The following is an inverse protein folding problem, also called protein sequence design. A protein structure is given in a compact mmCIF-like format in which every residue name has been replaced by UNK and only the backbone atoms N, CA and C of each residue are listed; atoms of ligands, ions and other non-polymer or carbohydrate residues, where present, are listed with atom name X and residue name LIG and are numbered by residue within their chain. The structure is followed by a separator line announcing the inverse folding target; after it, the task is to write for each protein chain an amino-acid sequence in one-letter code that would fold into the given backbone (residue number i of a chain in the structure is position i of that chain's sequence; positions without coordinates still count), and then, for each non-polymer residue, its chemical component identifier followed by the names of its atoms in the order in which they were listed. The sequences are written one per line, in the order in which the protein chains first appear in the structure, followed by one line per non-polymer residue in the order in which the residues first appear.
data_IF_467184016259
#
_entry.id   IF_467184016259
#
_cell.length_a   1.000
_cell.length_b   1.000
_cell.length_c   1.000
_cell.angle_alpha   90.00
_cell.angle_beta   90.00
_cell.angle_gamma   90.00
#
_symmetry.space_group_name_H-M   'P 1'
#
loop_
_entity.id
_entity.type
_entity.pdbx_description
1 polymer ?
#
# COMPACT_ATOMS: atom_id res chain seq x y z
N UNK A 1 49.95 31.61 -45.35
CA UNK A 1 48.63 31.14 -45.52
C UNK A 1 48.10 30.29 -44.35
N UNK A 2 47.38 30.87 -43.61
CA UNK A 2 46.81 30.10 -42.61
C UNK A 2 45.64 30.39 -42.32
N UNK A 3 44.93 29.00 -42.14
CA UNK A 3 43.41 28.71 -41.81
C UNK A 3 43.40 29.44 -40.64
N UNK A 4 42.60 30.62 -40.72
CA UNK A 4 41.64 31.12 -39.81
C UNK A 4 40.63 29.86 -39.18
N UNK A 5 41.00 29.91 -37.39
CA UNK A 5 39.75 28.70 -36.78
C UNK A 5 38.93 30.02 -36.37
N UNK A 6 37.84 29.76 -36.85
CA UNK A 6 36.19 29.83 -36.13
C UNK A 6 36.21 30.37 -34.62
N UNK A 7 35.69 31.19 -33.59
CA UNK A 7 35.79 31.42 -32.60
C UNK A 7 34.02 31.97 -32.45
N UNK A 8 33.23 31.23 -32.21
CA UNK A 8 32.00 31.29 -31.85
C UNK A 8 30.89 29.92 -31.83
N UNK A 9 30.96 29.21 -30.51
CA UNK A 9 30.64 28.38 -30.03
C UNK A 9 30.55 28.64 -29.04
N UNK A 10 30.26 29.87 -28.04
CA UNK A 10 29.93 29.96 -26.74
C UNK A 10 29.27 29.18 -26.57
N UNK A 11 29.00 27.68 -26.01
CA UNK A 11 28.46 26.94 -24.84
C UNK A 11 27.75 28.29 -23.99
N UNK A 12 26.54 28.23 -24.12
CA UNK A 12 25.99 29.00 -23.02
C UNK A 12 26.30 28.58 -21.50
N UNK A 13 26.87 29.11 -20.29
CA UNK A 13 27.18 28.13 -19.39
C UNK A 13 25.75 27.71 -19.25
N UNK A 14 25.22 26.69 -18.95
CA UNK A 14 23.95 26.12 -17.80
C UNK A 14 23.77 26.98 -17.10
N UNK A 15 22.71 27.89 -16.78
CA UNK A 15 23.01 28.16 -15.38
C UNK A 15 21.67 27.21 -14.61
N UNK A 16 23.30 26.19 -13.81
CA UNK A 16 22.42 25.25 -12.60
C UNK A 16 22.02 26.05 -11.73
N UNK A 17 20.29 26.24 -12.44
CA UNK A 17 19.82 26.82 -11.19
C UNK A 17 18.52 25.53 -10.76
N UNK A 18 18.97 25.09 -9.70
CA UNK A 18 17.73 24.40 -8.40
C UNK A 18 16.55 24.79 -8.59
N UNK A 19 14.87 24.62 -9.26
CA UNK A 19 13.50 25.15 -8.60
C UNK A 19 13.52 24.68 -7.52
N UNK A 20 13.24 24.86 -6.46
CA UNK A 20 12.46 24.50 -5.80
C UNK A 20 10.86 24.95 -5.98
N UNK A 21 10.34 23.48 -5.64
CA UNK A 21 8.73 23.20 -5.61
C UNK A 21 8.19 22.90 -4.32
N UNK A 22 6.76 23.57 -3.63
CA UNK A 22 6.52 22.90 -2.82
C UNK A 22 6.06 21.90 -2.80
N UNK A 23 5.49 21.26 -1.87
CA UNK A 23 5.14 19.86 -2.05
C UNK A 23 3.47 19.60 -1.55
N UNK A 24 2.75 19.97 -2.41
CA UNK A 24 1.22 19.99 -2.36
C UNK A 24 -0.14 18.97 -2.87
N UNK A 25 -0.91 18.86 -2.63
CA UNK A 25 -1.58 17.51 -3.17
C UNK A 25 -1.56 17.55 -4.48
N UNK A 26 -1.69 18.62 -5.19
CA UNK A 26 -1.67 18.50 -6.99
C UNK A 26 -0.77 17.63 -7.73
N UNK A 27 0.23 17.01 -7.10
CA UNK A 27 1.56 16.58 -7.00
C UNK A 27 1.90 15.22 -6.40
N UNK A 28 0.62 15.04 -5.67
CA UNK A 28 0.48 14.07 -4.56
C UNK A 28 -0.34 13.18 -5.05
N UNK A 29 -0.27 11.51 -5.18
CA UNK A 29 -1.21 10.85 -5.56
C UNK A 29 -1.22 9.87 -4.13
N UNK A 30 -2.88 9.23 -4.06
CA UNK A 30 -2.81 7.79 -3.33
C UNK A 30 -3.08 8.74 -1.65
N UNK A 31 -2.61 9.49 -0.80
CA UNK A 31 -2.60 10.44 -0.15
C UNK A 31 -4.44 10.44 -0.02
N UNK A 32 -4.78 10.85 1.72
CA UNK A 32 -5.82 11.31 1.82
C UNK A 32 -6.15 12.45 2.83
N UNK A 33 -4.57 13.02 3.43
CA UNK A 33 -4.35 13.94 3.72
C UNK A 33 -3.11 14.13 4.13
N UNK A 34 -2.76 15.31 4.39
CA UNK A 34 -1.48 16.05 4.06
C UNK A 34 -0.77 16.76 5.00
N UNK A 35 -0.73 16.55 6.24
CA UNK A 35 -0.21 17.12 7.60
C UNK A 35 1.21 18.38 6.96
N UNK A 36 0.87 19.41 7.76
CA UNK A 36 2.03 20.30 7.75
C UNK A 36 2.68 19.99 9.28
N UNK A 37 4.17 20.04 8.86
CA UNK A 37 4.68 19.17 10.06
C UNK A 37 6.04 20.99 9.96
N UNK A 38 6.94 20.24 10.97
CA UNK A 38 7.97 21.33 11.47
C UNK A 38 9.07 21.19 10.24
N UNK A 39 9.29 19.99 9.14
CA UNK A 39 10.28 19.56 8.32
C UNK A 39 9.75 19.78 7.46
N UNK A 40 8.16 19.76 6.75
CA UNK A 40 7.85 19.84 5.45
C UNK A 40 6.43 19.32 5.89
N UNK A 41 5.44 18.19 4.56
CA UNK A 41 4.34 17.50 4.86
C UNK A 41 4.17 15.87 5.31
N UNK A 42 3.85 15.58 5.94
CA UNK A 42 3.43 14.09 5.94
C UNK A 42 2.04 13.63 5.37
N UNK A 43 1.99 12.57 4.19
CA UNK A 43 1.16 12.07 3.79
C UNK A 43 0.23 11.13 4.30
N UNK A 44 -0.99 11.15 4.87
CA UNK A 44 -1.61 9.97 5.19
C UNK A 44 -2.39 9.15 4.44
N UNK A 45 -2.66 7.98 4.76
CA UNK A 45 -3.68 7.46 4.18
C UNK A 45 -5.17 7.36 5.06
N UNK A 46 -5.28 7.90 6.06
CA UNK A 46 -6.64 8.27 6.70
C UNK A 46 -6.59 9.53 7.29
N UNK A 47 -8.11 9.99 6.78
CA UNK A 47 -8.42 11.29 6.86
C UNK A 47 -8.00 11.88 8.11
N UNK A 48 -7.94 13.49 8.69
CA UNK A 48 -7.72 13.57 9.90
C UNK A 48 -8.54 13.62 10.96
N UNK A 49 -10.21 13.41 10.82
CA UNK A 49 -10.90 13.05 11.30
C UNK A 49 -11.01 11.74 11.95
N UNK A 50 -10.29 10.55 10.73
CA UNK A 50 -10.63 9.50 11.20
C UNK A 50 -9.28 9.18 12.57
N UNK A 51 -8.20 9.82 12.18
CA UNK A 51 -6.84 9.56 13.28
C UNK A 51 -7.21 9.99 14.71
N UNK A 52 -8.50 10.60 14.39
CA UNK A 52 -9.37 10.90 16.22
C UNK A 52 -9.54 9.65 17.05
N UNK A 53 -9.77 8.23 16.24
CA UNK A 53 -11.08 7.15 16.10
C UNK A 53 -10.03 5.96 16.92
N UNK A 54 -8.52 6.07 16.40
CA UNK A 54 -7.74 4.37 17.28
C UNK A 54 -6.39 5.23 17.45
N UNK A 55 -5.84 3.75 18.59
CA UNK A 55 -4.85 3.98 19.10
C UNK A 55 -3.59 3.87 18.88
N UNK A 56 -2.43 3.93 19.32
CA UNK A 56 -1.00 4.41 18.75
C UNK A 56 -0.79 3.09 16.90
N UNK A 57 -1.04 1.99 17.13
CA UNK A 57 -0.49 0.98 16.56
C UNK A 57 -0.94 0.90 15.28
N UNK A 58 -2.11 1.62 14.92
CA UNK A 58 -2.47 2.34 13.42
C UNK A 58 -2.30 3.78 13.44
N UNK A 59 -1.90 3.94 13.82
CA UNK A 59 -1.01 5.90 13.78
C UNK A 59 0.30 5.55 12.83
N UNK A 60 1.60 4.80 13.02
CA UNK A 60 2.37 4.03 12.82
C UNK A 60 1.87 3.56 11.32
N UNK A 61 1.20 2.74 11.06
CA UNK A 61 0.59 1.90 9.85
C UNK A 61 -0.18 2.67 8.55
N UNK A 62 -1.00 3.85 9.42
CA UNK A 62 -1.55 4.61 8.57
C UNK A 62 -0.55 5.95 7.48
N UNK A 63 0.18 6.30 8.60
CA UNK A 63 1.39 7.51 8.37
C UNK A 63 2.63 6.36 7.20
N UNK A 64 2.67 4.92 6.87
CA UNK A 64 3.38 4.72 6.23
C UNK A 64 2.83 4.86 4.66
N UNK A 65 3.60 5.48 3.79
CA UNK A 65 2.66 5.95 2.51
C UNK A 65 2.89 4.73 1.38
N UNK A 66 2.29 3.82 1.87
CA UNK A 66 2.18 2.22 0.36
C UNK A 66 1.12 2.85 -0.28
N UNK A 67 1.65 2.80 -1.22
CA UNK A 67 0.57 3.29 -2.89
C UNK A 67 0.90 4.67 -2.86
N UNK A 68 1.29 5.61 -1.66
CA UNK A 68 1.58 6.90 -1.88
C UNK A 68 2.65 7.24 -2.82
N UNK A 69 2.42 8.49 -3.77
CA UNK A 69 3.88 8.68 -4.82
C UNK A 69 3.53 10.21 -5.38
N UNK A 70 4.66 11.00 -5.38
CA UNK A 70 4.45 11.93 -6.25
C UNK A 70 4.32 12.18 -7.02
N UNK A 71 3.97 12.78 -8.31
CA UNK A 71 3.58 12.57 -9.95
C UNK A 71 3.30 14.03 -10.27
N UNK A 72 3.95 14.60 -11.32
CA UNK A 72 4.31 15.71 -12.09
C UNK A 72 5.15 15.58 -13.46
N UNK A 73 4.78 16.79 -14.29
CA UNK A 73 5.81 16.63 -16.01
C UNK A 73 6.60 17.14 -15.46
N UNK A 74 7.90 17.49 -16.11
CA UNK A 74 8.78 17.73 -16.45
C UNK A 74 10.10 18.11 -17.22
N UNK A 75 10.89 18.62 -17.79
CA UNK A 75 12.12 18.33 -18.26
C UNK A 75 13.25 18.31 -17.96
N UNK A 76 13.20 18.41 -16.56
CA UNK A 76 14.34 17.83 -15.92
C UNK A 76 15.00 17.03 -16.09
N UNK A 77 16.24 17.14 -16.10
CA UNK A 77 17.67 15.89 -16.36
C UNK A 77 18.33 15.28 -15.00
N UNK A 78 17.69 16.61 -13.74
CA UNK A 78 17.98 15.71 -12.47
C UNK A 78 16.83 16.35 -11.86
N UNK A 79 16.09 15.61 -10.33
CA UNK A 79 15.53 15.41 -9.15
C UNK A 79 15.97 15.10 -8.54
N UNK A 80 15.67 16.02 -7.33
CA UNK A 80 16.10 15.89 -5.96
C UNK A 80 15.10 15.63 -5.17
N UNK A 81 14.66 15.03 -3.98
CA UNK A 81 13.95 15.05 -2.75
C UNK A 81 14.38 15.05 -1.31
N UNK A 82 14.27 16.36 -0.14
CA UNK A 82 14.50 15.94 0.90
C UNK A 82 13.21 15.28 1.75
N UNK A 83 13.88 14.30 2.39
CA UNK A 83 13.14 13.26 3.01
C UNK A 83 13.21 13.21 4.61
N UNK A 84 12.60 13.00 5.96
CA UNK A 84 12.68 13.03 6.99
C UNK A 84 11.96 11.39 7.04
N UNK A 85 12.64 10.48 6.87
CA UNK A 85 12.26 8.86 6.89
C UNK A 85 12.22 8.58 8.71
N UNK A 86 10.89 7.91 8.97
CA UNK A 86 11.10 7.09 10.56
C UNK A 86 10.65 5.68 10.29
N UNK A 87 12.27 5.25 10.69
CA UNK A 87 12.59 3.49 10.71
C UNK A 87 11.80 3.27 11.82
N UNK A 88 11.67 1.66 11.25
CA UNK A 88 10.62 1.17 12.53
C UNK A 88 11.86 0.02 12.76
N UNK A 89 12.29 -0.48 14.03
CA UNK A 89 12.97 -1.66 14.44
C UNK A 89 12.12 -1.87 15.32
N UNK A 90 12.18 -3.40 15.31
CA UNK A 90 12.07 -4.49 16.35
C UNK A 90 13.10 -4.88 17.70
N UNK A 91 13.00 -4.56 19.05
CA UNK A 91 14.03 -4.98 19.75
C UNK A 91 14.06 -6.58 19.40
N UNK A 92 15.36 -6.98 19.65
CA UNK A 92 15.55 -8.92 19.26
C UNK A 92 15.46 -9.81 17.55
N UNK A 93 14.52 -9.06 16.89
CA UNK A 93 14.61 -8.35 15.55
C UNK A 93 15.75 -8.38 14.40
N UNK A 94 15.95 -8.97 13.43
CA UNK A 94 16.70 -8.49 12.17
C UNK A 94 16.38 -7.02 11.78
N UNK A 95 17.37 -6.46 11.36
CA UNK A 95 17.48 -4.68 11.45
C UNK A 95 16.70 -5.02 9.32
N UNK A 96 15.68 -4.07 9.23
CA UNK A 96 15.15 -4.44 7.92
C UNK A 96 15.90 -3.23 7.25
N UNK A 97 15.51 -3.74 5.91
CA UNK A 97 16.63 -2.62 5.15
C UNK A 97 16.04 -1.17 4.94
N UNK A 98 16.57 -0.07 4.53
CA UNK A 98 16.21 1.38 4.16
C UNK A 98 14.96 0.95 3.39
N UNK A 99 13.81 2.01 3.63
CA UNK A 99 12.58 2.61 2.51
C UNK A 99 13.30 2.39 1.54
N UNK A 100 12.98 1.64 0.15
CA UNK A 100 13.05 2.69 -1.37
C UNK A 100 12.09 3.28 -1.65
N UNK A 101 12.50 4.51 -2.16
CA UNK A 101 11.88 5.17 -3.01
C UNK A 101 12.21 4.74 -4.81
N UNK A 102 11.10 4.48 -5.36
CA UNK A 102 11.38 3.89 -6.91
C UNK A 102 10.72 4.92 -7.96
N UNK A 103 11.88 5.23 -9.28
CA UNK A 103 10.92 6.56 -10.01
C UNK A 103 10.65 5.63 -11.24
N UNK A 104 9.76 6.34 -11.64
CA UNK A 104 9.16 5.99 -12.45
C UNK A 104 9.16 7.26 -13.58
N UNK A 105 9.42 7.08 -14.95
CA UNK A 105 9.68 8.03 -16.32
C UNK A 105 8.73 7.03 -17.43
N UNK A 106 7.85 7.94 -17.78
CA UNK A 106 6.37 7.50 -18.77
C UNK A 106 5.60 5.86 -17.75
N UNK A 107 5.67 5.88 -16.90
CA UNK A 107 4.99 4.64 -16.27
C UNK A 107 5.97 3.29 -16.11
N UNK A 108 7.18 3.82 -16.89
CA UNK A 108 8.27 2.81 -16.76
C UNK A 108 9.55 2.98 -15.40
N UNK A 109 9.76 2.17 -14.60
CA UNK A 109 10.62 1.97 -13.50
C UNK A 109 12.27 2.33 -14.12
N UNK A 110 12.89 3.51 -13.87
CA UNK A 110 14.26 3.94 -14.47
C UNK A 110 15.03 4.18 -13.43
N UNK A 111 15.02 3.72 -12.06
CA UNK A 111 15.46 4.14 -11.11
C UNK A 111 15.37 3.68 -9.59
N UNK A 112 15.95 3.48 -8.56
CA UNK A 112 15.71 3.37 -7.15
C UNK A 112 16.42 4.39 -6.47
N UNK A 113 16.48 4.83 -4.92
CA UNK A 113 17.19 5.47 -4.10
C UNK A 113 16.73 5.23 -2.89
N UNK A 114 17.46 5.41 -1.74
CA UNK A 114 17.14 4.86 -0.49
C UNK A 114 17.88 5.95 0.85
N UNK A 115 17.36 6.45 1.39
CA UNK A 115 17.89 7.21 2.51
C UNK A 115 18.48 6.56 3.85
N UNK A 116 19.83 7.03 4.25
CA UNK A 116 20.08 5.83 5.21
C UNK A 116 19.87 6.55 6.57
N UNK A 117 19.61 8.26 6.10
CA UNK A 117 19.13 8.45 7.64
C UNK A 117 17.87 8.67 7.88
N UNK A 118 17.00 9.48 9.18
CA UNK A 118 16.24 9.28 9.75
C UNK A 118 16.07 8.85 10.85
N UNK A 119 14.37 9.46 11.27
CA UNK A 119 14.21 9.01 12.68
C UNK A 119 14.10 7.18 12.75
N UNK A 120 14.29 6.93 13.91
CA UNK A 120 14.28 5.52 14.29
C UNK A 120 13.32 5.35 15.54
N UNK A 121 12.05 4.79 15.32
CA UNK A 121 11.53 4.09 16.34
C UNK A 121 11.56 2.85 16.57
N UNK A 122 11.93 2.70 18.16
CA UNK A 122 12.18 1.11 18.37
C UNK A 122 11.38 0.90 19.17
N UNK A 123 10.68 -0.66 18.50
CA UNK A 123 9.78 -1.19 19.63
C UNK A 123 9.75 -2.23 20.13
N UNK A 124 9.70 -2.17 21.86
CA UNK A 124 9.86 -3.75 22.33
C UNK A 124 8.37 -3.72 22.81
N UNK A 125 8.24 -5.04 21.66
CA UNK A 125 7.44 -6.18 21.80
C UNK A 125 6.94 -6.80 23.47
N UNK A 126 8.02 -7.03 23.72
CA UNK A 126 7.96 -7.86 25.07
C UNK A 126 7.67 -6.86 26.32
N UNK A 127 7.92 -5.59 26.23
CA UNK A 127 8.12 -4.20 27.32
C UNK A 127 6.67 -3.60 27.12
N UNK A 128 6.24 -4.02 25.85
CA UNK A 128 4.96 -3.09 25.35
C UNK A 128 5.28 -1.68 25.45
N UNK A 129 6.52 -1.67 24.55
CA UNK A 129 7.27 0.21 24.44
C UNK A 129 7.68 0.41 23.59
N UNK A 130 7.59 1.66 23.61
CA UNK A 130 8.07 2.64 22.56
C UNK A 130 8.74 3.59 22.31
N UNK A 131 9.54 3.82 21.47
CA UNK A 131 10.78 4.82 21.77
C UNK A 131 10.92 5.52 20.20
N UNK A 132 11.33 7.09 20.04
CA UNK A 132 11.42 7.49 18.63
C UNK A 132 12.63 8.37 18.99
N UNK A 133 14.19 7.91 18.37
CA UNK A 133 15.24 8.67 18.48
C UNK A 133 15.56 9.64 17.07
N UNK A 134 15.47 10.98 17.23
CA UNK A 134 15.44 11.43 16.25
C UNK A 134 16.82 11.78 15.39
N UNK A 135 16.76 12.03 13.80
CA UNK A 135 17.96 11.46 13.07
C UNK A 135 17.95 12.50 12.14
N UNK A 136 19.06 12.88 11.07
CA UNK A 136 18.75 13.88 10.02
C UNK A 136 17.79 13.25 8.69
N UNK A 137 17.65 14.76 8.42
CA UNK A 137 16.88 13.88 6.66
C UNK A 137 18.51 13.84 5.80
N UNK A 138 17.87 12.97 4.94
CA UNK A 138 18.43 12.99 3.65
C UNK A 138 18.10 13.27 2.02
N UNK A 139 18.75 13.66 0.90
CA UNK A 139 17.97 13.71 -0.07
C UNK A 139 18.32 12.54 -0.75
N UNK A 140 17.01 12.24 -1.57
CA UNK A 140 17.28 11.24 -2.88
C UNK A 140 17.38 11.91 -4.11
N UNK A 141 18.39 11.51 -4.88
CA UNK A 141 18.88 11.90 -6.04
C UNK A 141 18.95 11.63 -7.49
N UNK A 142 17.87 11.70 -8.73
CA UNK A 142 17.93 10.85 -9.39
C UNK A 142 18.62 11.91 -10.67
N UNK A 143 19.24 11.53 -11.58
CA UNK A 143 20.26 11.74 -12.47
C UNK A 143 20.44 11.58 -13.87
N UNK A 144 20.30 12.04 -15.14
CA UNK A 144 20.48 11.62 -16.28
C UNK A 144 19.75 11.17 -17.32
N UNK A 145 17.85 11.89 -16.33
CA UNK A 145 17.00 11.63 -16.95
C UNK A 145 16.97 12.90 -18.27
N UNK A 146 16.21 12.29 -19.65
CA UNK A 146 16.15 13.15 -20.48
C UNK A 146 15.56 14.38 -20.25
N UNK A 147 15.98 15.29 -21.38
CA UNK A 147 15.21 16.67 -21.44
C UNK A 147 14.07 16.64 -22.06
N UNK A 148 13.50 16.00 -22.32
CA UNK A 148 12.14 15.35 -23.43
C UNK A 148 11.32 15.63 -21.86
N UNK A 149 9.94 16.29 -22.17
CA UNK A 149 9.00 16.55 -21.44
C UNK A 149 8.63 15.24 -21.23
N UNK A 150 8.46 14.57 -19.74
CA UNK A 150 8.42 13.24 -18.91
C UNK A 150 7.17 13.39 -17.95
N UNK A 151 6.68 12.49 -17.79
CA UNK A 151 6.12 11.67 -16.32
C UNK A 151 6.80 11.27 -15.61
N UNK A 152 7.23 11.65 -14.31
CA UNK A 152 7.69 11.56 -13.30
C UNK A 152 6.68 10.95 -12.23
N UNK A 153 7.03 10.00 -11.77
CA UNK A 153 6.30 9.21 -10.66
C UNK A 153 7.60 8.88 -9.30
N UNK A 154 6.93 9.37 -7.95
CA UNK A 154 8.51 8.61 -7.09
C UNK A 154 7.18 8.09 -6.05
N UNK A 155 7.49 6.78 -6.03
CA UNK A 155 7.00 5.94 -5.73
C UNK A 155 7.52 6.20 -4.16
N UNK A 156 6.93 6.00 -3.14
CA UNK A 156 7.38 6.27 -1.34
C UNK A 156 7.38 4.55 -1.19
N UNK A 157 8.47 4.72 -0.03
CA UNK A 157 8.65 3.46 1.07
C UNK A 157 7.24 2.85 1.54
N UNK A 158 6.51 1.90 1.29
CA UNK A 158 5.42 1.19 2.27
C UNK A 158 5.72 0.54 3.41
N UNK A 159 7.05 0.59 3.80
CA UNK A 159 7.58 0.19 5.46
C UNK A 159 8.06 1.22 6.31
N UNK A 160 8.37 2.43 5.76
CA UNK A 160 8.52 3.08 7.04
C UNK A 160 7.61 5.28 6.52
N UNK A 161 7.19 5.33 7.60
CA UNK A 161 6.77 6.54 7.70
C UNK A 161 7.74 7.92 6.94
N UNK A 162 7.66 8.41 6.15
CA UNK A 162 8.37 9.43 5.36
C UNK A 162 7.40 10.80 5.54
N UNK A 163 8.07 11.82 6.19
CA UNK A 163 7.95 13.31 5.96
C UNK A 163 8.62 13.56 4.36
N UNK A 164 7.58 14.68 3.67
CA UNK A 164 8.75 15.23 2.40
C UNK A 164 8.82 16.30 3.09
N UNK A 165 10.26 16.69 2.21
CA UNK A 165 10.34 18.18 2.97
C UNK A 165 10.86 19.23 1.64
N UNK A 166 11.43 19.21 1.17
CA UNK A 166 11.56 20.03 -0.40
C UNK A 166 12.06 19.31 -1.69
N UNK A 167 11.36 19.44 -2.64
CA UNK A 167 11.43 18.74 -3.92
C UNK A 167 12.33 19.89 -5.12
N UNK A 168 13.37 19.46 -5.53
CA UNK A 168 14.25 20.26 -6.20
C UNK A 168 14.49 19.49 -7.75
N UNK A 169 14.31 20.61 -8.55
CA UNK A 169 14.70 19.68 -10.27
C UNK A 169 15.21 20.94 -10.94
N UNK A 170 15.78 20.71 -11.94
CA UNK A 170 16.94 21.43 -13.20
C UNK A 170 15.73 22.14 -13.82
N UNK A 171 14.15 21.91 -14.22
CA UNK A 171 13.91 22.46 -14.61
C UNK A 171 12.23 22.49 -13.73
N UNK A 172 11.61 23.19 -14.98
CA UNK A 172 9.78 23.77 -13.86
C UNK A 172 8.88 22.38 -13.76
N UNK A 173 8.53 22.43 -12.70
CA UNK A 173 7.16 21.25 -12.70
C UNK A 173 6.02 21.67 -12.89
N UNK A 174 5.31 20.60 -13.59
CA UNK A 174 3.64 21.23 -13.85
C UNK A 174 3.38 20.01 -13.32
N UNK A 175 1.97 19.87 -12.93
CA UNK A 175 1.08 19.24 -12.12
C UNK A 175 1.08 17.90 -13.63
N UNK A 176 1.11 16.43 -13.20
CA UNK A 176 0.37 15.45 -13.74
C UNK A 176 -1.00 15.36 -14.57
N UNK A 177 -0.46 15.45 -15.94
CA UNK A 177 -2.32 15.29 -16.93
C UNK A 177 -2.93 14.49 -16.16
N UNK A 178 -4.75 14.67 -16.23
CA UNK A 178 -5.33 13.91 -15.56
C UNK A 178 -5.38 12.55 -17.15
N UNK A 179 -5.55 11.33 -17.00
CA UNK A 179 -5.65 10.53 -17.91
C UNK A 179 -6.54 9.97 -17.68
N UNK A 180 -7.78 10.02 -17.23
CA UNK A 180 -9.15 9.81 -16.94
C UNK A 180 -8.89 8.19 -16.43
N UNK A 181 -7.97 8.01 -16.26
CA UNK A 181 -7.66 6.55 -15.33
C UNK A 181 -9.02 6.69 -14.14
N UNK A 182 -9.37 5.52 -13.63
CA UNK A 182 -10.27 5.11 -12.74
C UNK A 182 -9.87 5.20 -11.35
N UNK A 183 -10.29 5.36 -10.47
CA UNK A 183 -9.29 5.21 -9.13
C UNK A 183 -10.23 4.05 -8.45
N UNK A 184 -9.30 3.49 -8.56
CA UNK A 184 -9.25 2.06 -7.25
C UNK A 184 -8.79 2.35 -6.18
N UNK A 185 -9.89 2.12 -5.46
CA UNK A 185 -9.69 2.48 -3.73
C UNK A 185 -9.79 0.88 -2.72
N UNK A 186 -8.27 0.13 -2.32
CA UNK A 186 -8.23 -1.08 -2.19
C UNK A 186 -8.10 -1.06 -0.64
N UNK A 187 -8.67 -1.47 0.39
CA UNK A 187 -8.59 -1.97 1.68
C UNK A 187 -8.15 -3.84 1.93
N UNK A 188 -7.26 -3.90 2.77
CA UNK A 188 -6.96 -4.62 2.82
C UNK A 188 -6.04 -4.69 4.36
N UNK A 189 -5.14 -5.88 4.53
CA UNK A 189 -4.45 -6.16 5.53
C UNK A 189 -2.79 -5.91 5.64
N UNK A 190 -1.94 -6.72 5.57
CA UNK A 190 -0.13 -6.36 5.62
C UNK A 190 0.06 -6.89 4.65
N UNK A 191 -0.56 -7.76 3.86
CA UNK A 191 -0.17 -8.36 2.47
C UNK A 191 -0.46 -7.08 1.71
N UNK A 192 -1.55 -6.13 1.67
CA UNK A 192 -2.35 -5.43 0.52
C UNK A 192 -0.82 -4.25 1.02
N UNK A 193 -0.84 -3.91 2.29
CA UNK A 193 -0.03 -2.66 2.28
C UNK A 193 1.25 -2.96 2.07
N UNK A 194 2.17 -4.10 2.03
CA UNK A 194 3.39 -4.66 1.13
C UNK A 194 4.26 -5.33 1.88
N UNK A 195 4.02 -5.91 3.08
CA UNK A 195 4.87 -6.73 4.09
C UNK A 195 5.67 -7.18 2.86
N UNK A 196 6.79 -7.24 3.29
CA UNK A 196 7.42 -8.65 2.25
C UNK A 196 7.99 -8.09 0.99
N UNK A 197 7.52 -7.34 0.55
CA UNK A 197 7.80 -6.86 -1.09
C UNK A 197 9.54 -5.83 -0.83
N UNK A 198 9.71 -6.73 -1.69
CA UNK A 198 11.51 -5.46 -2.46
C UNK A 198 11.35 -3.81 -2.20
N UNK A 199 10.22 -3.33 -3.22
CA UNK A 199 10.48 -2.22 -3.52
C UNK A 199 8.43 -1.95 -3.58
N UNK A 200 8.16 -0.48 -3.21
CA UNK A 200 6.96 -0.32 -3.51
C UNK A 200 5.84 0.03 -4.43
N UNK A 201 6.64 -0.40 -5.49
CA UNK A 201 6.01 -0.86 -7.48
C UNK A 201 5.85 -2.60 -7.08
N UNK A 202 6.71 -2.86 -6.45
CA UNK A 202 6.55 -4.53 -6.02
C UNK A 202 5.68 -4.58 -5.70
N UNK A 203 4.89 -4.02 -4.08
CA UNK A 203 3.56 -4.93 -4.05
C UNK A 203 2.46 -4.83 -4.70
N UNK A 204 1.54 -5.78 -3.69
CA UNK A 204 0.41 -6.59 -5.71
C UNK A 204 -1.00 -5.62 -5.72
N UNK A 205 -0.63 -4.74 -4.74
CA UNK A 205 -1.73 -3.71 -5.51
C UNK A 205 -1.28 -2.64 -6.58
N UNK A 206 0.22 -2.17 -6.35
CA UNK A 206 0.49 -1.54 -7.08
C UNK A 206 1.12 -2.07 -8.45
N UNK A 207 1.55 -3.14 -8.30
CA UNK A 207 1.77 -4.11 -9.77
C UNK A 207 0.20 -3.75 -10.52
N UNK A 208 -0.95 -4.24 -9.47
CA UNK A 208 -2.40 -4.83 -10.49
C UNK A 208 -2.66 -3.46 -10.84
N UNK A 209 -2.41 -2.26 -10.17
CA UNK A 209 -2.88 -0.71 -10.30
C UNK A 209 -2.11 -0.73 -11.99
N UNK A 210 -1.38 -0.68 -11.85
CA UNK A 210 0.09 -0.89 -13.22
C UNK A 210 -0.49 -1.89 -14.72
N UNK A 211 -1.11 -3.04 -14.42
CA UNK A 211 -1.33 -4.38 -14.85
C UNK A 211 -3.08 -3.24 -15.52
N UNK A 212 -3.95 -3.16 -14.84
CA UNK A 212 -5.47 -2.95 -14.73
C UNK A 212 -5.11 -1.08 -15.31
N UNK A 213 -3.98 -0.09 -15.45
CA UNK A 213 -4.39 0.62 -15.80
C UNK A 213 -5.40 1.97 -15.04
N UNK A 214 -5.41 1.68 -14.07
CA UNK A 214 -6.50 2.42 -12.70
C UNK A 214 -5.28 3.41 -11.89
N UNK A 215 -5.94 4.33 -11.10
CA UNK A 215 -5.24 4.99 -10.07
C UNK A 215 -5.46 4.57 -8.91
N UNK A 216 -4.15 4.17 -8.44
CA UNK A 216 -4.20 3.42 -6.68
C UNK A 216 -4.32 4.42 -5.56
N UNK A 217 -5.60 3.78 -4.59
CA UNK A 217 -5.44 4.79 -3.13
C UNK A 217 -5.72 3.14 -2.30
N UNK A 218 -4.47 2.55 -1.33
CA UNK A 218 -3.67 2.02 -1.00
C UNK A 218 -4.22 1.88 0.64
N UNK A 219 -5.34 1.68 1.25
CA UNK A 219 -5.96 1.43 2.50
C UNK A 219 -5.59 0.50 2.95
N UNK A 220 -4.29 -0.32 2.64
CA UNK A 220 -3.69 -1.40 2.81
C UNK A 220 -3.08 -1.18 4.65
N UNK A 221 -3.79 -1.86 5.55
CA UNK A 221 -3.34 -1.28 7.07
C UNK A 221 -3.28 -2.59 7.98
N UNK A 222 -2.11 -2.70 8.02
CA UNK A 222 -1.14 -3.74 8.19
C UNK A 222 -1.56 -4.51 9.89
N UNK A 223 -1.73 -5.28 10.07
CA UNK A 223 -2.39 -5.48 11.78
C UNK A 223 -3.34 -5.19 12.12
N UNK A 224 -4.16 -4.12 11.24
CA UNK A 224 -5.26 -3.69 11.32
C UNK A 224 -6.41 -3.21 10.23
N UNK A 225 -6.57 -4.23 9.78
CA UNK A 225 -7.50 -4.59 8.61
C UNK A 225 -8.99 -5.55 9.48
N UNK A 226 -9.20 -4.28 10.69
CA UNK A 226 -10.23 -4.97 11.25
C UNK A 226 -11.88 -4.93 11.81
N UNK A 227 -12.12 -4.28 10.44
CA UNK A 227 -13.57 -3.89 10.29
C UNK A 227 -13.88 -3.00 10.65
N UNK A 228 -12.92 -1.86 11.31
CA UNK A 228 -13.15 -0.62 11.46
C UNK A 228 -14.00 0.03 11.14
N UNK A 229 -15.63 0.96 12.10
CA UNK A 229 -16.56 2.05 11.15
C UNK A 229 -16.21 3.01 11.04
N UNK A 230 -14.41 3.33 11.30
CA UNK A 230 -14.22 4.68 10.90
C UNK A 230 -13.52 4.46 9.79
N UNK A 231 -12.71 3.51 9.25
CA UNK A 231 -12.18 3.06 8.11
C UNK A 231 -13.51 2.86 6.40
N UNK A 232 -14.63 2.17 7.14
CA UNK A 232 -15.38 2.50 6.26
C UNK A 232 -16.07 3.85 5.97
N UNK A 233 -16.14 4.24 6.92
CA UNK A 233 -16.48 5.58 6.70
C UNK A 233 -15.77 6.60 5.74
N UNK A 234 -14.00 6.63 6.10
CA UNK A 234 -13.25 7.30 5.26
C UNK A 234 -13.43 6.55 4.09
N UNK A 235 -13.62 5.31 3.48
CA UNK A 235 -14.30 4.64 2.59
C UNK A 235 -14.82 5.22 1.72
N UNK A 236 -16.06 5.16 2.68
CA UNK A 236 -17.57 5.91 1.78
C UNK A 236 -17.02 7.60 1.41
N UNK A 237 -16.46 8.44 2.05
CA UNK A 237 -15.77 9.63 1.63
C UNK A 237 -15.24 10.06 0.91
N UNK A 238 -13.81 8.65 0.46
CA UNK A 238 -13.14 8.65 -0.42
C UNK A 238 -13.68 8.34 -2.14
N UNK A 239 -13.52 9.26 -2.64
CA UNK A 239 -13.74 9.27 -4.38
C UNK A 239 -13.20 7.99 -5.00
N UNK A 240 -13.90 7.00 -5.41
CA UNK A 240 -13.45 5.69 -6.24
C UNK A 240 -14.28 5.34 -7.17
N UNK A 241 -13.79 5.05 -8.28
CA UNK A 241 -14.85 4.15 -9.12
C UNK A 241 -14.67 2.79 -9.54
N UNK A 242 -13.67 1.93 -8.70
CA UNK A 242 -13.36 0.84 -8.09
C UNK A 242 -13.23 0.73 -6.78
N UNK A 243 -14.20 -0.90 -5.97
CA UNK A 243 -13.45 -0.32 -4.65
C UNK A 243 -13.49 -2.20 -4.12
N UNK A 244 -12.20 -2.54 -3.60
CA UNK A 244 -12.26 -3.66 -2.90
C UNK A 244 -11.92 -3.97 -1.37
N UNK A 245 -12.59 -4.89 -0.95
CA UNK A 245 -12.43 -5.18 0.22
C UNK A 245 -11.71 -6.40 0.14
N UNK A 246 -10.25 -6.55 1.05
CA UNK A 246 -9.79 -7.72 1.02
C UNK A 246 -9.59 -8.00 2.96
N UNK A 247 -10.75 -8.88 3.26
CA UNK A 247 -11.26 -9.11 4.73
C UNK A 247 -11.03 -10.33 5.02
N UNK A 248 -10.27 -10.39 6.24
CA UNK A 248 -10.23 -12.13 7.29
C UNK A 248 -8.57 -11.79 8.37
N UNK A 249 -7.23 -12.01 7.47
CA UNK A 249 -6.09 -12.67 8.30
C UNK A 249 -6.25 -11.28 9.51
N UNK A 250 -6.35 -10.45 9.59
CA UNK A 250 -5.80 -9.54 10.77
C UNK A 250 -7.29 -9.95 12.04
N UNK A 251 -8.77 -10.43 11.34
CA UNK A 251 -9.44 -10.78 12.02
C UNK A 251 -8.70 -11.80 13.07
N UNK A 252 -8.34 -12.58 12.50
CA UNK A 252 -8.07 -14.56 13.06
C UNK A 252 -6.33 -14.13 13.90
N UNK A 253 -6.29 -13.21 13.38
CA UNK A 253 -4.77 -12.58 13.94
C UNK A 253 -4.58 -12.22 15.46
N UNK A 254 -5.33 -11.78 15.39
CA UNK A 254 -6.06 -10.89 16.70
C UNK A 254 -7.26 -11.63 17.86
N UNK A 255 -7.45 -13.04 17.25
CA UNK A 255 -8.51 -13.67 17.64
C UNK A 255 -9.76 -12.23 18.52
N UNK A 256 -10.06 -11.37 17.04
CA UNK A 256 -10.77 -9.92 17.63
C UNK A 256 -12.61 -10.23 17.87
N UNK A 257 -12.66 -11.35 16.99
CA UNK A 257 -14.48 -11.41 17.06
C UNK A 257 -14.39 -12.87 17.09
N UNK A 258 -15.74 -12.92 17.10
CA UNK A 258 -16.59 -14.59 16.91
C UNK A 258 -17.20 -14.18 15.83
N UNK A 259 -17.75 -15.35 15.20
CA UNK A 259 -18.97 -15.81 13.84
C UNK A 259 -19.94 -14.60 14.00
N UNK A 260 -20.61 -14.84 15.16
CA UNK A 260 -21.99 -14.22 15.84
C UNK A 260 -21.31 -12.47 15.27
N UNK A 261 -20.57 -12.31 15.73
CA UNK A 261 -20.25 -10.45 15.30
C UNK A 261 -19.50 -10.59 14.27
N UNK A 262 -19.06 -11.19 13.53
CA UNK A 262 -18.29 -11.03 12.23
C UNK A 262 -19.79 -10.88 10.97
N UNK A 263 -20.48 -11.69 10.95
CA UNK A 263 -21.33 -11.56 10.13
C UNK A 263 -22.38 -10.01 10.21
N UNK A 264 -22.31 -9.84 11.24
CA UNK A 264 -22.98 -8.27 11.21
C UNK A 264 -22.35 -6.86 10.76
N UNK A 265 -20.59 -6.91 11.28
CA UNK A 265 -20.02 -6.31 11.16
C UNK A 265 -19.27 -6.25 9.39
N UNK A 266 -19.44 -7.08 8.64
CA UNK A 266 -19.49 -7.09 7.47
C UNK A 266 -20.56 -6.54 6.89
N UNK A 267 -21.44 -6.67 7.16
CA UNK A 267 -23.10 -5.72 6.36
C UNK A 267 -22.95 -4.34 6.95
N UNK A 268 -22.43 -4.31 8.15
CA UNK A 268 -22.79 -2.68 8.64
C UNK A 268 -20.96 -1.87 7.37
N UNK A 269 -20.18 -2.77 7.52
CA UNK A 269 -18.94 -2.18 6.62
C UNK A 269 -19.55 -2.18 5.09
N UNK A 270 -20.22 -2.96 4.77
CA UNK A 270 -20.61 -2.58 3.36
C UNK A 270 -21.79 -1.97 3.88
N UNK A 271 -22.49 -1.45 4.38
CA UNK A 271 -23.98 -0.64 4.19
C UNK A 271 -23.24 0.72 4.39
N UNK A 272 -22.14 0.76 4.85
CA UNK A 272 -21.52 2.03 5.33
C UNK A 272 -20.85 2.12 3.92
N UNK A 273 -20.44 1.95 3.06
CA UNK A 273 -19.73 2.22 1.68
C UNK A 273 -20.45 2.25 0.61
N UNK A 274 -21.53 1.95 0.91
CA UNK A 274 -23.17 1.89 -0.18
C UNK A 274 -23.73 3.06 -0.26
N UNK A 275 -23.13 3.69 1.35
CA UNK A 275 -24.45 4.91 1.74
C UNK A 275 -23.10 6.46 0.53
N UNK A 276 -22.01 5.94 0.33
CA UNK A 276 -21.06 6.71 -0.17
C UNK A 276 -21.01 6.25 -1.89
N UNK A 277 -20.91 5.30 -2.04
CA UNK A 277 -21.06 4.34 -3.50
C UNK A 277 -21.95 3.44 -3.66
N UNK A 278 -23.35 4.07 -3.92
CA UNK A 278 -24.68 3.72 -4.45
C UNK A 278 -24.55 2.48 -5.18
N UNK A 279 -23.70 2.59 -6.38
CA UNK A 279 -23.78 1.86 -7.58
C UNK A 279 -22.01 1.59 -8.17
N UNK A 280 -21.04 1.91 -7.18
CA UNK A 280 -19.75 1.36 -7.61
C UNK A 280 -19.56 0.11 -7.54
N UNK A 281 -18.63 -0.26 -8.46
CA UNK A 281 -18.09 -1.81 -8.73
C UNK A 281 -17.41 -2.07 -7.12
N UNK A 282 -17.67 -2.90 -6.50
CA UNK A 282 -17.33 -3.86 -4.87
C UNK A 282 -16.82 -4.59 -4.97
N UNK A 283 -15.68 -5.32 -4.54
CA UNK A 283 -15.20 -6.64 -5.02
C UNK A 283 -15.15 -6.77 -3.42
N UNK A 284 -15.19 -7.57 -3.09
CA UNK A 284 -14.83 -8.46 -1.74
C UNK A 284 -14.08 -9.60 -2.08
N UNK A 285 -12.52 -9.31 -1.83
CA UNK A 285 -11.94 -10.54 -1.78
C UNK A 285 -11.59 -11.05 -0.11
N UNK A 286 -11.52 -12.49 0.03
CA UNK A 286 -11.83 -13.15 1.23
C UNK A 286 -10.01 -13.58 1.35
N UNK A 287 -9.43 -14.15 2.42
CA UNK A 287 -8.09 -14.09 2.59
C UNK A 287 -7.62 -15.31 1.66
N UNK A 288 -6.10 -14.64 1.08
CA UNK A 288 -5.19 -15.96 0.29
C UNK A 288 -5.28 -17.06 1.39
N UNK A 289 -4.77 -17.82 1.24
CA UNK A 289 -3.79 -19.05 1.79
C UNK A 289 -2.84 -18.55 2.66
N UNK A 290 -3.16 -19.38 3.61
CA UNK A 290 -2.41 -18.79 4.80
C UNK A 290 -2.47 -20.51 5.96
N UNK A 291 -1.61 -20.97 5.64
CA UNK A 291 -1.80 -22.74 6.26
C UNK A 291 -1.93 -22.86 7.42
N UNK A 292 -1.14 -21.62 8.71
CA UNK A 292 -1.10 -21.43 10.03
C UNK A 292 -3.12 -21.25 10.42
N UNK A 293 -3.35 -20.67 10.02
CA UNK A 293 -5.09 -20.17 10.07
C UNK A 293 -5.64 -20.85 8.72
N UNK A 294 -5.83 -21.46 8.28
CA UNK A 294 -6.89 -22.56 7.70
C UNK A 294 -7.79 -22.65 8.50
N UNK A 295 -7.50 -23.81 9.14
CA UNK A 295 -7.79 -24.56 10.50
C UNK A 295 -7.56 -24.72 11.79
N UNK A 296 -6.77 -23.50 12.16
CA UNK A 296 -6.82 -22.99 13.73
C UNK A 296 -6.73 -21.67 13.75
N UNK A 297 -7.91 -20.91 14.77
CA UNK A 297 -7.87 -19.62 14.87
C UNK A 297 -6.72 -19.12 15.96
N UNK A 298 -6.55 -17.86 15.76
CA UNK A 298 -5.66 -16.77 16.33
C UNK A 298 -5.66 -16.86 18.09
N UNK A 299 -4.93 -16.29 18.67
CA UNK A 299 -3.43 -15.73 18.06
C UNK A 299 -3.06 -15.88 17.56
N UNK A 300 -2.34 -15.00 16.74
CA UNK A 300 -0.89 -15.39 15.93
C UNK A 300 0.23 -14.76 17.33
N UNK A 301 1.16 -15.34 17.19
CA UNK A 301 2.21 -15.48 18.10
C UNK A 301 3.81 -15.98 17.37
N UNK A 302 4.52 -14.97 17.80
CA UNK A 302 5.72 -15.49 16.99
C UNK A 302 6.18 -16.79 17.67
N UNK A 303 7.44 -17.33 16.81
CA UNK A 303 7.63 -18.99 17.00
C UNK A 303 9.24 -18.36 17.14
N UNK A 304 9.48 -18.86 18.16
CA UNK A 304 11.11 -18.82 19.46
C UNK A 304 11.73 -19.81 18.66
N UNK A 305 11.12 -21.38 18.27
CA UNK A 305 11.75 -22.07 17.97
C UNK A 305 12.52 -22.25 16.82
N UNK A 306 12.00 -21.35 15.61
CA UNK A 306 12.61 -21.08 14.67
C UNK A 306 14.00 -20.09 14.42
N UNK A 307 14.49 -20.89 13.60
CA UNK A 307 15.56 -19.83 13.75
C UNK A 307 15.93 -18.53 13.05
N UNK A 308 14.62 -18.36 12.32
CA UNK A 308 14.38 -16.90 11.51
C UNK A 308 12.89 -16.44 12.36
N UNK A 309 12.85 -15.13 12.02
CA UNK A 309 11.76 -14.71 11.98
C UNK A 309 10.41 -15.82 11.90
N UNK A 310 9.21 -16.26 12.68
CA UNK A 310 8.45 -17.03 11.87
C UNK A 310 6.88 -16.92 12.70
N UNK A 311 5.95 -17.44 12.17
CA UNK A 311 4.50 -17.24 12.79
C UNK A 311 4.27 -18.19 13.04
N UNK A 312 3.21 -18.59 14.21
CA UNK A 312 2.24 -19.67 14.38
C UNK A 312 0.76 -19.30 15.18
N UNK A 313 0.09 -20.17 14.67
CA UNK A 313 -1.24 -19.76 15.31
C UNK A 313 -1.32 -20.89 16.60
N UNK A 314 -1.67 -20.15 17.95
CA UNK A 314 -2.05 -20.40 18.93
C UNK A 314 -3.32 -20.44 20.01
N UNK A 315 -4.29 -20.96 18.82
CA UNK A 315 -5.96 -21.06 19.35
C UNK A 315 -5.53 -22.35 19.32
N UNK A 316 -6.95 -23.07 19.66
CA UNK A 316 -7.13 -24.35 19.55
C UNK A 316 -8.25 -24.74 18.42
N UNK A 317 -8.11 -25.30 17.55
CA UNK A 317 -8.65 -26.07 16.27
C UNK A 317 -9.91 -26.40 16.78
N UNK A 318 -10.12 -26.51 18.40
CA UNK A 318 -11.84 -27.36 18.45
C UNK A 318 -12.43 -26.02 19.06
N UNK A 319 -12.27 -24.99 19.54
CA UNK A 319 -12.58 -23.31 19.73
C UNK A 319 -13.11 -22.66 18.44
N UNK A 320 -13.29 -23.78 17.24
CA UNK A 320 -14.24 -23.67 15.83
C UNK A 320 -15.92 -23.30 16.31
N UNK A 321 -15.89 -24.29 16.79
CA UNK A 321 -17.03 -24.83 16.88
C UNK A 321 -17.83 -23.91 18.09
N UNK A 322 -17.19 -23.49 18.65
CA UNK A 322 -17.65 -22.25 19.64
C UNK A 322 -17.60 -20.80 18.92
N UNK A 323 -17.46 -21.18 17.38
CA UNK A 323 -17.34 -19.34 16.60
C UNK A 323 -16.72 -18.72 16.79
N UNK A 324 -15.22 -19.16 17.16
CA UNK A 324 -14.10 -19.07 16.86
C UNK A 324 -13.84 -18.74 15.28
N UNK A 325 -13.12 -17.60 14.86
CA UNK A 325 -12.71 -17.58 13.45
C UNK A 325 -11.75 -17.84 12.65
N UNK A 326 -11.96 -18.91 11.65
CA UNK A 326 -10.53 -19.43 11.15
C UNK A 326 -10.69 -19.19 9.51
N UNK A 327 -9.74 -18.83 8.39
CA UNK A 327 -9.57 -18.41 7.03
C UNK A 327 -10.84 -18.94 6.61
N UNK A 328 -10.73 -20.19 6.57
CA UNK A 328 -11.76 -21.29 6.41
C UNK A 328 -13.23 -20.75 6.32
N UNK A 329 -13.72 -20.55 7.84
CA UNK A 329 -14.75 -19.85 8.44
C UNK A 329 -15.17 -18.23 7.82
N UNK A 330 -14.19 -17.78 7.61
CA UNK A 330 -13.97 -16.27 6.90
C UNK A 330 -14.29 -16.35 5.52
N UNK A 331 -13.86 -17.33 4.81
CA UNK A 331 -14.38 -17.98 3.61
C UNK A 331 -15.66 -17.69 3.07
N UNK A 332 -16.26 -18.70 3.92
CA UNK A 332 -17.10 -19.04 3.54
C UNK A 332 -18.72 -18.07 3.93
N UNK A 333 -17.91 -17.59 5.07
CA UNK A 333 -19.28 -16.52 5.48
C UNK A 333 -19.23 -15.62 4.73
N UNK A 334 -17.95 -14.86 4.33
CA UNK A 334 -18.07 -13.88 2.82
C UNK A 334 -18.19 -14.15 1.84
N UNK A 335 -18.69 -15.40 1.24
CA UNK A 335 -18.75 -16.12 0.11
C UNK A 335 -20.62 -16.02 0.43
N UNK A 336 -21.23 -16.43 1.64
CA UNK A 336 -22.35 -16.53 2.07
C UNK A 336 -22.91 -15.37 1.83
N UNK A 337 -22.62 -14.44 2.09
CA UNK A 337 -22.74 -12.70 2.70
C UNK A 337 -22.78 -12.18 1.16
N UNK A 338 -22.13 -12.15 0.58
CA UNK A 338 -21.94 -11.48 -0.88
C UNK A 338 -22.85 -12.09 -1.87
N UNK A 339 -23.08 -13.59 -1.56
CA UNK A 339 -23.95 -14.41 -3.03
C UNK A 339 -25.66 -13.83 -2.16
N UNK A 340 -25.70 -14.16 -1.10
CA UNK A 340 -27.03 -13.40 -0.71
C UNK A 340 -27.04 -11.84 -0.97
N UNK A 341 -26.37 -10.73 -1.06
CA UNK A 341 -26.70 -9.70 -0.93
C UNK A 341 -26.57 -9.32 -2.88
N UNK A 342 -25.97 -10.17 -3.57
CA UNK A 342 -25.92 -9.98 -4.70
C UNK A 342 -27.45 -9.92 -5.47
N UNK A 343 -28.61 -10.35 -5.17
CA UNK A 343 -29.77 -10.53 -5.55
C UNK A 343 -30.25 -8.94 -5.63
N UNK A 344 -29.58 -7.78 -4.82
CA UNK A 344 -30.48 -6.61 -4.65
C UNK A 344 -28.83 -5.92 -4.66
N UNK A 345 -28.05 -6.18 -5.28
CA UNK A 345 -27.02 -5.51 -5.32
C UNK A 345 -25.84 -6.31 -6.53
N UNK A 346 -26.11 -6.06 -7.52
CA UNK A 346 -25.28 -6.19 -8.59
C UNK A 346 -24.15 -5.54 -9.14
N UNK A 347 -23.97 -4.90 -8.40
CA UNK A 347 -22.60 -4.53 -8.29
C UNK A 347 -21.64 -4.36 -7.16
N UNK A 348 -22.28 -6.06 -6.28
CA UNK A 348 -21.54 -6.79 -5.15
C UNK A 348 -20.71 -7.99 -6.38
N UNK A 349 -19.48 -8.12 -6.01
CA UNK A 349 -18.92 -9.02 -6.10
C UNK A 349 -17.70 -9.89 -5.18
N UNK A 350 -17.58 -11.21 -5.24
CA UNK A 350 -16.90 -12.33 -4.24
C UNK A 350 -15.74 -12.65 -5.31
N UNK A 351 -14.20 -12.55 -4.80
CA UNK A 351 -13.36 -13.13 -5.25
C UNK A 351 -12.82 -13.69 -3.86
N UNK A 352 -12.81 -15.56 -4.32
CA UNK A 352 -11.82 -16.12 -3.34
C UNK A 352 -10.39 -15.69 -3.23
N UNK A 353 -9.96 -15.84 -2.50
CA UNK A 353 -8.75 -15.12 -2.54
C UNK A 353 -7.52 -16.10 -2.58
N UNK A 354 -7.83 -17.18 -2.40
CA UNK A 354 -7.13 -19.03 -2.89
C UNK A 354 -7.15 -18.53 -4.44
N UNK A 355 -7.33 -17.74 -5.44
CA UNK A 355 -7.51 -18.17 -6.34
C UNK A 355 -6.29 -17.11 -7.03
N UNK A 356 -6.13 -16.00 -5.82
CA UNK A 356 -5.06 -15.28 -6.18
C UNK A 356 -3.24 -15.80 -5.56
N UNK A 357 -3.88 -16.68 -4.32
CA UNK A 357 -2.95 -17.09 -3.89
C UNK A 357 -3.23 -18.79 -3.20
N UNK A 358 -2.88 -19.73 -3.44
CA UNK A 358 -3.79 -20.99 -2.84
C UNK A 358 -2.53 -22.27 -2.66
N UNK A 359 -3.41 -23.52 -2.43
CA UNK A 359 -2.03 -24.58 -2.12
C UNK A 359 -1.05 -24.68 -3.14
N UNK A 360 -1.39 -24.77 -4.23
CA UNK A 360 -0.75 -24.79 -5.49
C UNK A 360 0.75 -24.14 -5.32
N UNK A 361 0.35 -22.54 -4.99
CA UNK A 361 1.35 -21.11 -5.14
C UNK A 361 2.17 -21.70 -3.59
N UNK A 362 1.14 -21.59 -2.65
CA UNK A 362 2.35 -21.96 -1.32
C UNK A 362 3.09 -23.37 -1.30
N UNK A 363 3.20 -24.40 -2.23
CA UNK A 363 3.62 -25.51 -3.03
C UNK A 363 5.23 -25.04 -3.76
N UNK A 364 4.90 -24.17 -4.13
CA UNK A 364 5.84 -23.38 -5.28
C UNK A 364 6.52 -22.35 -4.43
N UNK A 365 6.18 -21.51 -3.43
CA UNK A 365 6.56 -20.25 -3.20
C UNK A 365 5.58 -20.15 -1.45
N UNK A 366 6.69 -20.99 -1.12
CA UNK A 366 5.91 -21.19 0.47
C UNK A 366 6.30 -19.72 1.17
N UNK A 367 5.18 -19.24 2.25
CA UNK A 367 5.40 -18.13 3.28
C UNK A 367 6.54 -18.02 4.07
N UNK A 368 7.65 -17.14 3.98
CA UNK A 368 9.16 -17.07 4.63
C UNK A 368 8.74 -17.44 6.33
N UNK A 369 7.88 -16.21 6.54
CA UNK A 369 7.79 -16.49 8.23
C UNK A 369 6.67 -17.07 8.49
N UNK A 370 5.42 -17.85 7.67
CA UNK A 370 4.40 -18.62 7.56
C UNK A 370 3.45 -17.98 7.30
N UNK A 371 3.01 -16.27 7.15
CA UNK A 371 2.14 -15.62 7.15
C UNK A 371 1.96 -14.63 5.82
N UNK A 372 3.47 -14.16 5.42
CA UNK A 372 3.62 -13.19 4.65
C UNK A 372 4.14 -13.80 3.57
N UNK A 373 3.63 -13.72 1.78
CA UNK A 373 4.34 -13.87 0.49
C UNK A 373 5.28 -12.54 0.72
N UNK A 374 6.49 -13.25 0.20
CA UNK A 374 7.58 -12.61 -0.57
C UNK A 374 6.93 -11.99 -1.86
N UNK A 375 8.12 -11.07 -2.29
CA UNK A 375 8.00 -10.42 -3.25
C UNK A 375 7.58 -10.99 -4.79
N UNK A 376 8.09 -12.65 -5.31
CA UNK A 376 7.88 -13.52 -5.50
C UNK A 376 5.98 -13.87 -5.91
N UNK A 377 5.26 -13.63 -4.27
CA UNK A 377 3.91 -14.08 -4.03
C UNK A 377 3.28 -12.79 -4.23
N UNK A 378 3.74 -11.87 -4.27
CA UNK A 378 3.82 -10.51 -4.27
C UNK A 378 2.89 -9.95 -5.71
N UNK A 379 3.75 -10.50 -6.56
CA UNK A 379 3.98 -11.12 -8.33
C UNK A 379 2.80 -11.70 -8.48
N UNK A 380 3.27 -12.73 -7.82
CA UNK A 380 1.66 -13.99 -8.22
C UNK A 380 0.09 -13.54 -8.18
N UNK A 381 0.25 -12.45 -6.54
CA UNK A 381 -1.21 -12.14 -6.27
C UNK A 381 -1.55 -10.91 -7.59
N UNK A 382 -0.88 -10.01 -7.45
CA UNK A 382 -0.98 -9.07 -8.29
C UNK A 382 -1.23 -9.16 -9.97
N UNK A 383 -0.30 -9.80 -10.73
CA UNK A 383 -0.73 -10.78 -11.41
C UNK A 383 -2.23 -11.08 -11.64
N UNK A 384 -2.74 -12.10 -10.81
CA UNK A 384 -4.06 -12.88 -11.18
C UNK A 384 -5.06 -11.54 -10.59
N UNK A 385 -4.93 -10.87 -10.15
CA UNK A 385 -5.76 -9.34 -9.23
C UNK A 385 -5.82 -8.97 -10.41
N UNK A 386 -5.31 -8.48 -11.42
CA UNK A 386 -5.09 -7.81 -12.45
C UNK A 386 -5.95 -8.64 -13.56
N UNK A 387 -5.45 -9.71 -13.75
CA UNK A 387 -6.64 -10.97 -14.57
C UNK A 387 -8.07 -10.74 -14.39
N UNK A 388 -8.13 -11.15 -13.07
CA UNK A 388 -9.61 -11.67 -12.51
C UNK A 388 -10.32 -10.47 -12.05
N UNK A 389 -9.95 -8.66 -12.02
CA UNK A 389 -10.77 -8.02 -11.30
C UNK A 389 -10.76 -7.44 -12.82
N UNK A 390 -9.74 -6.92 -13.38
CA UNK A 390 -9.60 -5.80 -14.18
C UNK A 390 -9.76 -6.20 -15.71
N UNK A 391 -9.60 -7.45 -15.81
CA UNK A 391 -9.71 -8.36 -17.30
C UNK A 391 -11.13 -8.39 -17.35
N UNK A 392 -11.24 -8.81 -19.01
CA UNK A 392 -12.38 -8.94 -19.86
C UNK A 392 -13.60 -10.14 -18.83
N UNK A 393 -14.83 -9.66 -18.76
CA UNK A 393 -15.79 -10.37 -17.86
C UNK A 393 -15.13 -10.08 -16.29
N UNK A 394 -14.44 -9.55 -15.80
CA UNK A 394 -13.73 -9.47 -14.52
C UNK A 394 -15.10 -8.48 -13.80
N UNK A 395 -14.94 -7.91 -12.82
CA UNK A 395 -15.72 -7.18 -11.91
C UNK A 395 -15.42 -5.50 -11.68
N UNK A 396 -14.27 -5.62 -12.46
CA UNK A 396 -13.73 -4.69 -12.54
C UNK A 396 -13.61 -3.95 -13.94
N UNK A 397 -13.75 -4.65 -15.50
CA UNK A 397 -13.46 -4.49 -16.73
C UNK A 397 -14.39 -3.21 -17.26
N UNK A 398 -13.74 -2.36 -17.59
CA UNK A 398 -14.02 -1.65 -18.54
C UNK A 398 -15.33 -2.12 -19.11
N UNK A 399 -16.37 -1.90 -19.12
CA UNK A 399 -17.54 -1.82 -20.14
C UNK A 399 -17.11 -1.31 -21.70
N UNK A 400 -17.03 -2.65 -22.89
CA UNK A 400 -16.74 -1.68 -24.07
C UNK A 400 -17.70 -0.93 -24.49
N UNK A 401 -17.40 0.32 -24.71
CA UNK A 401 -18.58 1.38 -25.67
C UNK A 401 -18.36 0.49 -26.91
#
# INVERSE_FOLDING_TARGET
MEPIADPSVVRAPHTTGWITTPIEPRILRGALDLERTAHGVLPHRLPAWARKQFPSGLAMVEAQPSGVRLAFRTRATAVELDVLPTKTVYLGAPTRPDGVYDLLVDGRRTGRASVAGGNVHTVDMAAQSAATRPGPPGTIRFTGLSADLKEIEIWLPHGEITELITLRTDAPVEAAPDHGRRIWLHHGSSISQGSSADSPTATWPALASALGGVELINLGLGGNALLDPFTARAMRDTPADLISLKIGINLVNTDLMRLRAFSPAVHGFLDTIREGHPTTPLLVVSPVLCPIHEDTPGPTAPDFDSAKLSFRAAGDPSDVAAGRLTLNVIRDELSRITAQRAAEDPNLHYLDGRSLYGAPDFAELPLPDQLHPDTAGHRRIGERFAELAFGSGGPFAVSGD
#
